data_IF_599783476445
#
_entry.id   IF_599783476445
#
_cell.length_a   1.000
_cell.length_b   1.000
_cell.length_c   1.000
_cell.angle_alpha   90.00
_cell.angle_beta   90.00
_cell.angle_gamma   90.00
#
_symmetry.space_group_name_H-M   'P 1'
#
loop_
_entity.id
_entity.type
_entity.pdbx_description
1 polymer ?
#
# COMPACT_ATOMS: atom_id res chain seq x y z
N UNK A 1 -0.94 13.43 18.10
CA UNK A 1 -0.22 12.57 17.31
C UNK A 1 1.23 12.00 18.58
N UNK A 2 1.59 12.81 19.89
CA UNK A 2 2.31 12.44 20.58
C UNK A 2 1.78 10.86 21.34
N UNK A 3 1.03 10.91 21.92
CA UNK A 3 0.14 9.70 22.59
C UNK A 3 0.61 8.11 21.52
N UNK A 4 0.76 8.30 20.46
CA UNK A 4 1.12 6.84 19.34
C UNK A 4 2.16 6.62 19.75
N UNK A 5 3.05 7.68 19.56
CA UNK A 5 4.72 7.55 19.80
C UNK A 5 4.86 7.21 20.69
N UNK A 6 4.33 7.44 22.41
CA UNK A 6 5.02 7.22 23.50
C UNK A 6 3.75 5.72 23.80
N UNK A 7 2.76 5.16 22.96
CA UNK A 7 2.28 4.04 22.78
C UNK A 7 2.97 3.00 22.42
N UNK A 8 4.11 3.34 21.89
CA UNK A 8 4.98 2.15 20.99
C UNK A 8 6.65 2.49 21.50
N UNK A 9 7.17 3.32 22.68
CA UNK A 9 7.59 3.13 23.77
C UNK A 9 8.22 1.80 23.84
N UNK A 10 9.57 1.41 23.46
CA UNK A 10 10.46 2.22 23.72
C UNK A 10 11.32 1.96 22.33
N UNK A 11 10.36 1.75 20.98
CA UNK A 11 11.13 1.97 19.70
C UNK A 11 10.73 3.05 19.00
N UNK A 12 11.95 3.34 18.21
CA UNK A 12 11.83 4.57 17.36
C UNK A 12 11.47 4.48 16.09
N UNK A 13 10.58 5.49 16.13
CA UNK A 13 9.40 5.68 14.71
C UNK A 13 10.22 6.37 14.04
N UNK A 14 10.72 6.22 12.67
CA UNK A 14 11.32 6.73 11.97
C UNK A 14 10.40 7.43 10.72
N UNK A 15 8.65 7.15 10.68
CA UNK A 15 7.58 7.72 9.96
C UNK A 15 6.75 7.23 10.61
N UNK A 16 5.84 8.42 10.48
CA UNK A 16 3.85 8.32 11.14
C UNK A 16 3.27 8.55 10.33
N UNK A 17 2.49 7.68 9.36
CA UNK A 17 1.63 7.83 8.63
C UNK A 17 -0.07 7.93 9.11
N UNK A 18 -0.73 9.20 9.42
CA UNK A 18 -2.34 9.21 9.68
C UNK A 18 -3.31 8.91 8.58
N UNK A 19 -4.06 8.18 8.71
CA UNK A 19 -5.29 7.92 7.94
C UNK A 19 -6.50 7.79 8.42
N UNK A 20 -6.93 9.68 8.43
CA UNK A 20 -8.05 9.96 8.81
C UNK A 20 -9.19 9.34 8.59
N UNK A 21 -8.95 8.90 7.02
CA UNK A 21 -10.59 8.21 6.54
C UNK A 21 -10.59 6.69 7.39
N UNK A 22 -9.71 5.88 7.45
CA UNK A 22 -10.05 4.47 8.04
C UNK A 22 -9.70 4.43 9.56
N UNK A 23 -9.08 5.89 9.88
CA UNK A 23 -8.65 5.47 11.29
C UNK A 23 -7.83 4.77 11.73
N UNK A 24 -6.80 4.42 10.79
CA UNK A 24 -5.66 3.74 10.35
C UNK A 24 -3.89 4.75 10.89
N UNK A 25 -3.00 4.21 11.43
CA UNK A 25 -1.78 4.80 11.75
C UNK A 25 -0.52 3.47 11.25
N UNK A 26 -0.29 4.18 9.91
CA UNK A 26 1.22 3.06 9.84
C UNK A 26 2.48 3.89 10.02
N UNK A 27 2.90 3.18 11.07
CA UNK A 27 4.47 3.75 11.71
C UNK A 27 5.26 2.63 11.17
N UNK A 28 6.30 2.96 10.49
CA UNK A 28 7.60 3.27 9.99
C UNK A 28 8.96 2.92 11.06
N UNK A 29 9.29 1.79 11.23
CA UNK A 29 10.53 1.45 12.31
C UNK A 29 11.79 0.85 11.48
N UNK A 30 13.07 1.08 12.18
CA UNK A 30 13.95 0.19 11.47
C UNK A 30 14.05 -0.91 11.52
N UNK A 31 14.45 -1.91 10.83
CA UNK A 31 14.44 -3.28 10.27
C UNK A 31 14.36 -3.85 11.69
N UNK A 32 15.57 -3.39 12.36
CA UNK A 32 16.17 -3.81 13.62
C UNK A 32 15.08 -3.69 14.97
N UNK A 33 14.48 -3.00 14.48
CA UNK A 33 13.40 -2.31 16.05
C UNK A 33 12.02 -3.15 15.46
N UNK A 34 11.46 -3.46 14.18
CA UNK A 34 10.44 -3.97 14.24
C UNK A 34 9.63 -5.01 15.19
N UNK A 35 10.80 -5.87 15.70
CA UNK A 35 10.16 -7.02 16.59
C UNK A 35 9.93 -5.68 18.19
N UNK A 36 10.68 -4.98 18.52
CA UNK A 36 10.34 -4.44 19.61
C UNK A 36 9.30 -3.65 19.56
N UNK A 37 8.90 -2.98 18.27
CA UNK A 37 7.66 -2.00 18.06
C UNK A 37 6.65 -2.90 17.90
N UNK A 38 6.43 -4.07 17.70
CA UNK A 38 5.62 -5.12 17.72
C UNK A 38 5.19 -5.51 19.04
N UNK A 39 6.31 -6.04 20.25
CA UNK A 39 6.55 -6.67 20.62
C UNK A 39 5.80 -8.16 21.02
N UNK A 40 6.08 -8.73 22.15
CA UNK A 40 5.98 -10.29 22.38
C UNK A 40 4.35 -10.54 21.83
N UNK A 41 4.34 -11.41 20.50
CA UNK A 41 2.59 -11.54 20.14
C UNK A 41 1.81 -10.43 19.57
N UNK A 42 2.42 -9.48 19.58
CA UNK A 42 1.97 -7.87 19.22
C UNK A 42 1.15 -7.50 19.85
N UNK A 43 1.39 -8.19 21.52
CA UNK A 43 0.84 -7.04 22.67
C UNK A 43 0.92 -5.59 22.53
N UNK A 44 2.31 -4.87 21.87
CA UNK A 44 2.77 -3.39 22.16
C UNK A 44 1.71 -3.14 20.63
N UNK A 45 1.54 -3.66 20.04
CA UNK A 45 0.58 -2.67 18.91
C UNK A 45 -1.05 -2.88 19.23
N UNK A 46 -1.31 -4.24 19.95
CA UNK A 46 -2.53 -4.32 20.25
C UNK A 46 -3.33 -3.56 21.48
N UNK A 47 -2.00 -3.33 23.17
CA UNK A 47 -2.50 -2.15 23.57
C UNK A 47 -2.46 -0.63 23.29
N UNK A 48 -1.56 -0.77 22.01
CA UNK A 48 -1.59 0.34 21.59
C UNK A 48 -2.76 1.28 21.14
N UNK A 49 -3.57 0.18 19.99
CA UNK A 49 -4.46 0.41 19.10
C UNK A 49 -5.54 0.07 20.31
N UNK A 50 -5.68 -0.45 21.23
CA UNK A 50 -7.03 -0.08 22.28
C UNK A 50 -6.66 0.76 22.90
N UNK A 51 -5.39 1.35 23.75
CA UNK A 51 -5.57 2.56 23.87
C UNK A 51 -5.93 4.26 23.01
N UNK A 52 -5.39 3.78 22.21
CA UNK A 52 -5.67 5.38 21.20
C UNK A 52 -7.13 5.26 20.05
N UNK A 53 -7.69 3.58 20.10
CA UNK A 53 -8.96 3.49 20.03
C UNK A 53 -8.46 3.80 17.94
N UNK A 54 -7.57 3.82 17.61
CA UNK A 54 -7.15 3.75 16.47
C UNK A 54 -6.47 2.12 15.84
N UNK A 55 -6.53 1.86 14.74
CA UNK A 55 -5.66 0.64 13.81
C UNK A 55 -4.64 1.29 13.91
N UNK A 56 -3.54 -0.12 13.94
CA UNK A 56 -2.03 0.44 13.79
C UNK A 56 -1.45 -0.56 13.60
N UNK A 57 -0.68 -0.30 12.40
CA UNK A 57 0.16 -1.32 11.34
C UNK A 57 1.54 -0.67 11.00
N UNK A 58 2.39 -1.74 11.60
CA UNK A 58 3.54 -1.53 11.79
C UNK A 58 5.06 -2.44 10.93
N UNK A 59 5.55 -1.40 10.20
CA UNK A 59 6.26 -1.57 8.87
C UNK A 59 7.89 -1.29 9.06
N UNK A 60 8.63 -2.52 8.74
CA UNK A 60 10.02 -1.99 8.35
C UNK A 60 10.42 -1.21 7.59
N UNK A 61 11.17 -0.06 7.45
CA UNK A 61 11.48 0.78 6.50
C UNK A 61 12.02 -0.46 5.24
N UNK A 62 12.82 -1.44 4.85
CA UNK A 62 12.74 -2.38 4.15
C UNK A 62 10.71 -2.88 3.75
N UNK A 63 10.45 -3.26 4.45
CA UNK A 63 8.98 -3.35 4.03
C UNK A 63 8.35 -2.69 3.46
N UNK A 64 8.60 -1.30 4.05
CA UNK A 64 7.75 -0.28 3.70
C UNK A 64 7.90 0.76 1.91
N UNK A 65 9.27 0.06 2.08
CA UNK A 65 10.18 0.24 0.75
C UNK A 65 9.87 -1.11 -0.59
N UNK A 66 9.53 -1.98 0.25
CA UNK A 66 9.51 -3.04 -0.72
C UNK A 66 7.75 -2.50 -1.33
N UNK A 67 6.75 -2.20 -0.17
CA UNK A 67 5.65 -2.16 -0.98
C UNK A 67 5.25 -1.27 -1.75
N UNK A 68 5.77 -0.08 -1.36
CA UNK A 68 5.52 1.26 -2.21
C UNK A 68 6.58 1.13 -3.93
N UNK A 69 7.94 0.10 -4.10
CA UNK A 69 8.16 -0.02 -5.30
C UNK A 69 7.13 -1.34 -6.15
N UNK A 70 6.41 -2.32 -5.06
CA UNK A 70 5.44 -2.87 -5.67
C UNK A 70 4.29 -2.06 -6.55
N UNK A 71 3.96 -1.09 -5.52
CA UNK A 71 2.85 -0.37 -5.92
C UNK A 71 3.63 0.68 -7.17
N UNK A 72 4.75 1.09 -7.26
CA UNK A 72 5.17 2.00 -8.98
C UNK A 72 4.85 0.62 -9.81
N UNK A 73 5.04 -0.81 -9.45
CA UNK A 73 5.43 -0.96 -10.83
C UNK A 73 4.08 -1.78 -11.44
N UNK A 74 3.01 -1.79 -10.54
CA UNK A 74 1.59 -2.14 -10.88
C UNK A 74 1.12 -0.93 -11.31
N UNK A 75 0.87 0.10 -11.07
CA UNK A 75 0.33 1.21 -11.33
C UNK A 75 1.43 1.80 -12.56
N UNK A 76 2.46 1.56 -12.80
CA UNK A 76 3.34 1.92 -14.26
C UNK A 76 2.69 1.46 -15.35
N UNK A 77 1.83 0.18 -15.19
CA UNK A 77 1.35 -0.67 -15.93
C UNK A 77 0.15 0.63 -16.77
N UNK A 78 -0.29 1.39 -15.97
CA UNK A 78 -1.70 2.30 -16.49
C UNK A 78 -0.62 3.56 -17.58
N UNK A 79 -0.50 3.20 -18.40
CA UNK A 79 0.33 4.42 -19.37
C UNK A 79 -0.25 5.98 -18.96
N UNK A 80 -1.09 6.32 -18.86
CA UNK A 80 -1.98 7.40 -18.70
C UNK A 80 -0.86 8.22 -17.47
N UNK A 81 -0.36 7.28 -16.29
CA UNK A 81 0.19 8.00 -15.21
C UNK A 81 1.97 8.07 -15.32
N UNK A 82 2.35 9.31 -15.22
CA UNK A 82 3.27 9.78 -15.00
C UNK A 82 4.06 9.21 -13.53
N UNK A 83 5.48 9.11 -13.56
CA UNK A 83 6.25 8.88 -12.06
C UNK A 83 5.63 9.49 -10.91
N UNK A 84 5.01 11.12 -11.10
CA UNK A 84 5.03 12.18 -9.86
C UNK A 84 3.29 11.69 -9.60
N UNK A 85 2.39 11.35 -10.84
CA UNK A 85 1.06 10.58 -10.62
C UNK A 85 1.06 9.85 -9.53
N UNK A 86 2.28 8.48 -10.19
CA UNK A 86 2.01 7.04 -9.16
C UNK A 86 2.53 7.59 -7.38
N UNK A 87 3.61 8.64 -7.75
CA UNK A 87 4.08 8.81 -6.40
C UNK A 87 2.86 9.60 -5.17
N UNK A 88 1.89 10.26 -6.22
CA UNK A 88 0.97 11.10 -5.06
C UNK A 88 0.10 9.54 -4.87
N UNK A 89 -0.52 9.00 -5.88
CA UNK A 89 -1.36 7.92 -5.43
C UNK A 89 -0.55 7.16 -4.18
N UNK A 90 0.54 6.80 -4.07
CA UNK A 90 0.98 5.71 -3.34
C UNK A 90 1.02 6.61 -2.04
N UNK A 91 0.91 8.02 -1.53
CA UNK A 91 0.97 8.57 -0.92
C UNK A 91 -0.16 8.97 -0.37
N UNK A 92 -1.34 8.63 -1.45
CA UNK A 92 -2.65 8.48 -0.54
C UNK A 92 -2.76 6.96 -0.38
N UNK A 93 -1.78 6.00 -0.13
CA UNK A 93 -2.59 4.36 -0.05
C UNK A 93 -3.27 3.84 -1.23
N UNK A 94 -3.47 4.59 -2.55
CA UNK A 94 -3.68 3.52 -4.25
C UNK A 94 -2.44 2.88 -4.03
N UNK A 95 -2.22 1.61 -3.91
CA UNK A 95 -1.22 0.87 -4.11
C UNK A 95 -1.36 -0.45 -4.39
N UNK A 96 -2.07 -0.46 -5.32
CA UNK A 96 -2.96 -1.60 -6.01
C UNK A 96 -3.87 -0.89 -7.45
N UNK A 97 -3.42 -1.59 -8.60
CA UNK A 97 -4.42 -1.06 -9.37
C UNK A 97 -6.14 -1.20 -9.27
N UNK A 98 -6.27 -2.41 -8.35
CA UNK A 98 -7.84 -2.49 -7.37
C UNK A 98 -7.95 -0.95 -6.93
N UNK A 99 -7.21 -0.57 -6.37
CA UNK A 99 -7.47 0.47 -5.50
C UNK A 99 -7.66 1.73 -6.42
N UNK A 100 -7.06 1.95 -7.77
CA UNK A 100 -7.21 2.99 -8.56
C UNK A 100 -8.43 3.06 -9.33
N UNK A 101 -8.87 0.89 -9.43
CA UNK A 101 -10.16 1.23 -10.41
C UNK A 101 -11.22 1.52 -9.44
N UNK A 102 -11.34 0.97 -8.37
CA UNK A 102 -12.64 1.68 -7.47
C UNK A 102 -12.25 2.79 -7.08
N UNK A 103 -11.36 4.02 -7.20
CA UNK A 103 -11.57 5.32 -6.79
C UNK A 103 -12.65 6.22 -7.36
N UNK A 104 -13.43 7.25 -7.23
CA UNK A 104 -14.10 7.63 -7.86
C UNK A 104 -13.37 9.10 -9.05
N UNK A 105 -14.04 8.93 -9.55
CA UNK A 105 -13.30 10.00 -10.68
C UNK A 105 -13.10 11.28 -9.75
N UNK A 106 -13.95 12.26 -8.96
CA UNK A 106 -14.03 13.30 -8.21
C UNK A 106 -12.80 12.88 -7.52
N UNK A 107 -12.56 11.61 -6.82
CA UNK A 107 -10.95 11.66 -5.86
C UNK A 107 -9.92 11.87 -7.19
N UNK A 108 -10.00 11.28 -8.16
CA UNK A 108 -8.77 11.40 -8.72
C UNK A 108 -8.54 12.89 -9.52
N UNK A 109 -9.53 14.07 -9.75
CA UNK A 109 -9.66 14.86 -9.89
C UNK A 109 -8.86 15.80 -9.14
N UNK A 110 -9.71 15.79 -8.04
CA UNK A 110 -8.73 16.25 -6.49
C UNK A 110 -7.77 16.30 -6.50
N UNK A 111 -7.16 14.44 -6.41
CA UNK A 111 -5.48 13.89 -6.14
C UNK A 111 -4.68 14.53 -6.96
N UNK A 112 -5.07 14.24 -8.15
CA UNK A 112 -3.75 14.48 -9.23
C UNK A 112 -4.25 15.22 -10.31
N UNK A 113 -4.76 16.46 -9.96
CA UNK A 113 -5.53 17.48 -10.93
C UNK A 113 -6.21 16.87 -11.97
N UNK A 114 -6.32 16.21 -12.55
CA UNK A 114 -7.17 15.68 -14.31
C UNK A 114 -8.54 16.35 -14.39
N UNK A 115 -9.15 16.28 -15.86
CA UNK A 115 -10.12 16.12 -15.97
C UNK A 115 -11.02 14.87 -15.64
N UNK A 116 -12.18 15.24 -16.12
CA UNK A 116 -13.09 14.17 -15.71
C UNK A 116 -12.83 12.97 -17.12
N UNK A 117 -12.40 13.76 -18.19
CA UNK A 117 -12.22 12.88 -18.92
C UNK A 117 -11.07 12.09 -18.81
N UNK A 118 -10.06 12.53 -18.53
CA UNK A 118 -8.70 11.81 -17.74
C UNK A 118 -8.80 10.86 -16.81
N UNK A 119 -9.85 11.00 -15.79
CA UNK A 119 -9.86 10.35 -14.45
C UNK A 119 -10.58 8.98 -15.20
N UNK A 120 -12.12 9.40 -16.24
CA UNK A 120 -12.21 8.49 -16.46
C UNK A 120 -11.68 6.99 -17.33
N UNK A 121 -10.49 7.79 -17.92
CA UNK A 121 -9.80 6.89 -19.25
C UNK A 121 -8.38 6.11 -18.22
N UNK A 122 -8.06 6.76 -16.85
CA UNK A 122 -7.65 6.22 -16.04
C UNK A 122 -7.87 4.88 -15.37
N UNK A 123 -9.12 5.05 -14.90
CA UNK A 123 -9.96 3.99 -14.22
C UNK A 123 -10.42 3.04 -15.54
N UNK A 124 -10.29 3.33 -16.61
CA UNK A 124 -11.00 2.08 -17.86
C UNK A 124 -9.39 1.70 -17.71
N UNK A 125 -8.10 2.31 -17.76
CA UNK A 125 -6.56 1.92 -18.27
C UNK A 125 -6.47 0.52 -16.71
N UNK A 126 -6.90 1.10 -15.55
CA UNK A 126 -6.91 0.19 -14.34
C UNK A 126 -7.41 -1.02 -14.65
N UNK A 127 -8.81 -0.84 -14.93
CA UNK A 127 -9.23 -2.51 -14.98
C UNK A 127 -9.20 -3.22 -15.99
N UNK A 128 -8.20 -2.60 -17.14
CA UNK A 128 -7.66 -3.45 -18.29
C UNK A 128 -6.29 -3.86 -17.34
N UNK A 129 -5.97 -3.06 -17.34
CA UNK A 129 -3.87 -3.63 -16.42
C UNK A 129 -4.03 -5.02 -15.10
N UNK A 130 -5.40 -4.75 -14.75
CA UNK A 130 -6.10 -5.59 -13.65
C UNK A 130 -6.16 -6.82 -14.34
N UNK A 131 -6.73 -6.80 -15.87
CA UNK A 131 -7.14 -8.63 -16.42
C UNK A 131 -6.46 -8.47 -17.24
N UNK A 132 -5.49 -8.03 -17.57
CA UNK A 132 -4.01 -8.23 -18.36
C UNK A 132 -3.13 -8.81 -16.99
N UNK A 133 -2.66 -8.77 -16.18
CA UNK A 133 -2.32 -9.06 -14.80
C UNK A 133 -2.90 -10.39 -14.42
N UNK A 134 -3.88 -10.71 -14.54
CA UNK A 134 -4.78 -11.59 -13.73
C UNK A 134 -4.45 -13.08 -15.08
N UNK A 135 -4.54 -12.42 -16.66
CA UNK A 135 -4.16 -13.56 -17.48
C UNK A 135 -3.01 -13.83 -17.34
N UNK A 136 -1.81 -12.75 -16.61
CA UNK A 136 -0.35 -13.16 -16.83
C UNK A 136 -0.27 -14.42 -15.37
N UNK A 137 -0.86 -13.83 -15.13
CA UNK A 137 -0.84 -15.01 -13.86
C UNK A 137 -0.99 -16.16 -13.98
N UNK A 138 -2.25 -16.47 -14.30
CA UNK A 138 -3.12 -17.34 -14.93
C UNK A 138 -1.89 -18.37 -15.61
N UNK A 139 -1.35 -17.67 -16.82
CA UNK A 139 -0.58 -18.53 -17.65
C UNK A 139 0.70 -19.12 -17.26
N UNK A 140 1.30 -17.89 -16.05
CA UNK A 140 1.92 -18.53 -15.38
C UNK A 140 2.07 -19.50 -14.43
N UNK A 141 0.59 -19.73 -13.84
CA UNK A 141 0.18 -20.84 -13.00
C UNK A 141 -0.11 -21.67 -13.71
N UNK A 142 -0.52 -22.29 -15.25
CA UNK A 142 -0.74 -23.41 -16.11
C UNK A 142 0.82 -23.66 -16.10
N UNK A 143 1.32 -22.91 -16.35
CA UNK A 143 3.06 -23.62 -16.71
C UNK A 143 3.54 -23.98 -15.53
N UNK A 144 3.96 -23.72 -14.53
CA UNK A 144 4.00 -24.26 -13.08
C UNK A 144 3.94 -25.33 -12.60
N UNK A 145 1.92 -25.97 -13.16
CA UNK A 145 1.63 -27.19 -12.91
C UNK A 145 2.00 -28.17 -14.16
N UNK A 146 2.93 -27.62 -15.32
CA UNK A 146 3.38 -28.85 -16.68
C UNK A 146 4.28 -28.90 -16.00
N UNK A 147 4.66 -28.61 -15.26
CA UNK A 147 6.58 -29.64 -15.05
C UNK A 147 6.38 -30.73 -14.43
N UNK A 148 6.53 -31.84 -15.30
CA UNK A 148 7.08 -33.70 -15.10
C UNK A 148 7.97 -33.38 -13.85
N UNK A 149 7.66 -33.91 -12.87
CA UNK A 149 8.43 -34.27 -11.99
C UNK A 149 9.71 -35.17 -12.15
N UNK A 150 10.80 -34.55 -12.81
CA UNK A 150 11.75 -35.59 -13.52
C UNK A 150 12.51 -36.45 -12.27
N UNK A 151 12.38 -37.74 -12.37
CA UNK A 151 12.88 -38.81 -11.15
C UNK A 151 14.58 -38.62 -10.51
#
# INVERSE_FOLDING_TARGET
>A
THFVIDAIAPANVTKCILDTENRSIDLIVPDNQLSKAIGRHGQNVRLASQLTQWKIDIYSETKHNEINDSATKELSRISLLDDEDILILIRHKYLTLTDVYDASEEDLMDLLGFTEEEAEEIIQAADKAIVDLQEEERRLREQTINIPQAE
#
